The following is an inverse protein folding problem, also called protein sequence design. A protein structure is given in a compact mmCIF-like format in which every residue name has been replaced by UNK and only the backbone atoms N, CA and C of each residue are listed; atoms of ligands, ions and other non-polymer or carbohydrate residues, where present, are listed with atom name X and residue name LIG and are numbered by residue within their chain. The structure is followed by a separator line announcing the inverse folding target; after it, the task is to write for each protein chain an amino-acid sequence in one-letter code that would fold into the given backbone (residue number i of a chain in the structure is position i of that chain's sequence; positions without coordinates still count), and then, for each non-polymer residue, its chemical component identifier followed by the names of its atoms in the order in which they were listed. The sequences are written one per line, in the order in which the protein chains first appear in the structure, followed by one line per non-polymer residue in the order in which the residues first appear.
data_IF_596925621363
#
_entry.id   IF_596925621363
#
_cell.length_a   1.000
_cell.length_b   1.000
_cell.length_c   1.000
_cell.angle_alpha   90.00
_cell.angle_beta   90.00
_cell.angle_gamma   90.00
#
_symmetry.space_group_name_H-M   'P 1'
#
loop_
_entity.id
_entity.type
_entity.pdbx_description
1 polymer ?
#
# COMPACT_ATOMS: atom_id res chain seq x y z
N UNK A 1 -13.03 14.69 4.65
CA UNK A 1 -11.59 13.83 4.70
C UNK A 1 -10.29 14.76 5.38
N UNK A 2 -9.44 14.23 6.36
CA UNK A 2 -8.10 14.72 6.71
C UNK A 2 -7.83 15.23 5.77
N UNK A 3 -6.61 16.29 5.36
CA UNK A 3 -6.13 16.76 4.81
C UNK A 3 -4.60 15.89 4.65
N UNK A 4 -4.21 15.02 5.54
CA UNK A 4 -3.14 13.77 5.37
C UNK A 4 -3.33 13.07 4.57
N UNK A 5 -4.77 12.41 4.82
CA UNK A 5 -5.54 11.55 3.76
C UNK A 5 -5.33 11.77 2.47
N UNK A 6 -5.90 13.10 1.77
CA UNK A 6 -5.62 13.81 0.49
C UNK A 6 -4.67 13.79 0.39
N UNK A 7 -3.27 14.20 1.01
CA UNK A 7 -2.11 14.17 0.30
C UNK A 7 -1.92 12.69 0.12
N UNK A 8 -1.49 11.82 1.26
CA UNK A 8 -1.25 10.26 0.96
C UNK A 8 -2.05 10.00 -0.16
N UNK A 9 -3.03 9.73 -0.56
CA UNK A 9 -3.95 9.71 -2.18
C UNK A 9 -3.24 10.31 -3.48
N UNK A 10 -2.96 11.42 -2.93
CA UNK A 10 -1.94 12.35 -4.57
C UNK A 10 -1.04 11.64 -4.65
N UNK A 11 -0.34 11.11 -3.55
CA UNK A 11 1.20 10.79 -3.26
C UNK A 11 1.03 9.27 -3.90
N UNK A 12 0.19 8.76 -3.95
CA UNK A 12 -0.24 7.23 -4.47
C UNK A 12 -0.45 7.62 -5.81
N UNK A 13 -1.29 8.33 -6.30
CA UNK A 13 -1.98 8.28 -7.43
C UNK A 13 -0.83 9.07 -8.60
N UNK A 14 -0.03 9.42 -7.69
CA UNK A 14 1.09 10.33 -8.88
C UNK A 14 2.79 9.51 -8.63
N UNK A 15 2.97 8.15 -8.11
CA UNK A 15 3.86 7.30 -8.26
C UNK A 15 4.87 8.04 -7.24
N UNK A 16 4.08 8.82 -6.48
CA UNK A 16 5.26 9.64 -5.24
C UNK A 16 5.69 8.86 -4.17
N UNK A 17 4.90 7.53 -4.02
CA UNK A 17 5.41 6.86 -2.80
C UNK A 17 6.40 5.93 -2.94
N UNK A 18 7.70 5.42 -2.07
CA UNK A 18 8.88 4.83 -2.21
C UNK A 18 8.30 3.84 -2.50
N UNK A 19 7.88 3.13 -3.54
CA UNK A 19 7.78 1.94 -3.30
C UNK A 19 9.04 1.26 -4.38
N UNK A 20 9.23 -0.32 -4.02
CA UNK A 20 10.23 -0.55 -4.81
C UNK A 20 10.31 -0.36 -6.35
N UNK A 21 9.65 -0.60 -7.04
CA UNK A 21 9.00 0.13 -8.51
C UNK A 21 9.81 1.25 -8.61
N UNK A 22 8.94 2.39 -7.80
CA UNK A 22 9.31 3.64 -7.98
C UNK A 22 10.82 4.19 -7.54
N UNK A 23 11.16 3.29 -6.52
CA UNK A 23 12.72 3.33 -6.26
C UNK A 23 13.58 2.99 -7.32
N UNK A 24 13.39 1.92 -7.82
CA UNK A 24 14.18 1.41 -8.99
C UNK A 24 13.75 2.32 -10.33
N UNK A 25 12.63 2.81 -10.46
CA UNK A 25 12.86 3.93 -11.84
C UNK A 25 13.71 5.03 -11.42
N UNK A 26 14.08 5.45 -10.03
CA UNK A 26 14.61 6.47 -9.91
C UNK A 26 16.14 6.27 -9.48
N UNK A 27 16.51 5.22 -10.07
CA UNK A 27 18.24 4.61 -9.53
C UNK A 27 18.10 4.32 -8.02
N UNK A 28 17.41 4.22 -7.80
CA UNK A 28 17.49 3.83 -6.09
C UNK A 28 18.10 2.48 -6.00
N UNK A 29 18.52 1.71 -4.41
CA UNK A 29 19.08 0.80 -4.55
C UNK A 29 17.93 -0.21 -4.61
N UNK A 30 17.86 -1.42 -4.66
CA UNK A 30 16.33 -2.58 -4.71
C UNK A 30 16.66 -2.94 -6.15
N UNK A 31 15.81 -4.37 -6.63
CA UNK A 31 15.37 -4.88 -7.77
C UNK A 31 14.13 -4.70 -7.86
N UNK A 32 12.95 -3.75 -6.87
CA UNK A 32 11.77 -2.99 -7.65
C UNK A 32 10.87 -4.41 -6.91
N UNK A 33 11.00 -5.20 -6.48
CA UNK A 33 10.02 -6.57 -6.17
C UNK A 33 10.15 -6.51 -4.13
N UNK A 34 8.67 -6.97 -4.78
CA UNK A 34 8.16 -6.56 -2.95
C UNK A 34 9.27 -7.91 -2.21
N UNK A 35 9.65 -8.07 -1.01
CA UNK A 35 10.46 -8.66 -0.30
C UNK A 35 9.81 -10.10 0.53
N UNK A 36 8.47 -10.03 0.50
CA UNK A 36 7.48 -10.70 1.32
C UNK A 36 6.59 -11.71 -0.28
N UNK A 37 6.42 -10.77 -1.53
CA UNK A 37 5.85 -11.53 -2.40
C UNK A 37 6.60 -11.90 -3.53
N UNK A 38 7.58 -11.26 -3.53
CA UNK A 38 8.69 -11.42 -4.79
C UNK A 38 8.34 -10.99 -6.26
N UNK A 39 6.89 -10.59 -5.97
CA UNK A 39 6.58 -9.31 -7.51
C UNK A 39 6.82 -7.76 -7.46
N UNK A 40 6.77 -7.16 -8.61
CA UNK A 40 7.05 -6.17 -8.78
C UNK A 40 5.92 -5.23 -7.28
N UNK A 41 6.77 -4.42 -6.61
CA UNK A 41 6.16 -3.42 -5.61
C UNK A 41 5.59 -2.00 -6.11
N UNK A 42 4.59 -2.28 -6.23
CA UNK A 42 3.96 -1.32 -6.78
C UNK A 42 3.13 -0.55 -5.54
N UNK A 43 2.74 0.82 -5.99
CA UNK A 43 1.83 1.35 -4.66
C UNK A 43 0.53 0.82 -4.20
N UNK A 44 -0.03 -0.04 -5.54
CA UNK A 44 -1.42 -0.99 -4.99
C UNK A 44 -0.92 -1.73 -4.61
N UNK A 45 0.35 -2.65 -5.31
CA UNK A 45 0.72 -3.94 -4.13
C UNK A 45 0.95 -3.44 -2.56
N UNK A 46 1.35 -2.95 -2.27
CA UNK A 46 1.67 -1.98 -1.33
C UNK A 46 0.36 -1.77 0.07
N UNK A 47 -0.79 -1.06 -1.19
CA UNK A 47 -1.71 -1.12 0.01
C UNK A 47 -2.84 -2.28 -0.02
N UNK A 48 -2.82 -2.88 -1.28
CA UNK A 48 -3.97 -3.83 -1.39
C UNK A 48 -3.96 -5.14 -1.66
N UNK A 49 -2.52 -5.47 -2.52
CA UNK A 49 -2.25 -7.28 -3.03
C UNK A 49 -1.37 -8.11 -2.58
N UNK A 50 -0.88 -7.00 -1.42
CA UNK A 50 0.24 -7.32 -0.68
C UNK A 50 -0.36 -8.36 0.26
N UNK A 51 0.83 -9.65 0.67
CA UNK A 51 0.20 -10.54 2.03
C UNK A 51 -0.13 -9.76 3.13
N UNK A 52 0.95 -8.94 3.30
CA UNK A 52 1.10 -8.05 4.78
C UNK A 52 -0.42 -7.46 4.64
N UNK A 53 -0.38 -6.31 3.04
CA UNK A 53 -2.07 -6.04 3.02
C UNK A 53 -3.24 -6.45 3.57
N UNK A 54 -3.33 -7.45 2.97
CA UNK A 54 -4.38 -8.28 2.94
C UNK A 54 -4.68 -8.71 4.39
N UNK A 55 -3.56 -8.92 5.39
CA UNK A 55 -3.28 -9.13 6.40
C UNK A 55 -4.39 -8.05 7.52
N UNK A 56 -3.55 -7.08 7.13
CA UNK A 56 -3.77 -5.85 7.66
C UNK A 56 -5.90 -5.66 7.71
N UNK A 57 -5.87 -5.67 6.25
CA UNK A 57 -6.85 -5.56 6.18
C UNK A 57 -8.37 -6.45 6.52
N UNK A 58 -7.64 -7.51 6.58
CA UNK A 58 -8.54 -8.43 7.95
C UNK A 58 -8.57 -7.69 9.45
N UNK A 59 -7.77 -7.76 10.22
CA UNK A 59 -7.81 -7.15 11.38
C UNK A 59 -8.79 -5.65 11.24
N UNK A 60 -8.18 -4.71 10.37
CA UNK A 60 -8.98 -3.70 10.41
C UNK A 60 -10.61 -4.15 9.84
N UNK A 61 -11.13 -4.94 9.35
CA UNK A 61 -12.20 -5.08 8.96
C UNK A 61 -13.00 -6.10 10.17
N UNK A 62 -12.22 -6.52 11.31
CA UNK A 62 -12.97 -7.21 12.38
C UNK A 62 -12.92 -6.68 13.74
N UNK A 63 -11.75 -5.18 13.41
CA UNK A 63 -11.93 -4.12 14.42
C UNK A 63 -12.86 -3.37 14.04
N UNK A 64 -13.01 -2.92 12.97
CA UNK A 64 -14.47 -2.13 12.88
C UNK A 64 -15.66 -2.92 12.65
N UNK A 65 -15.99 -4.09 12.81
CA UNK A 65 -17.17 -4.70 12.40
C UNK A 65 -17.97 -4.52 11.44
N UNK A 66 -19.54 -5.01 11.45
CA UNK A 66 -20.46 -4.27 10.72
C UNK A 66 -21.01 -2.37 11.21
N UNK A 67 -20.43 -2.22 10.70
CA UNK A 67 -21.39 -0.80 10.71
C UNK A 67 -22.63 -0.72 10.98
N UNK A 68 -23.38 -0.92 11.93
CA UNK A 68 -24.70 -1.12 11.81
C UNK A 68 -25.29 -2.68 11.58
N UNK A 69 -25.41 -3.71 12.56
CA UNK A 69 -26.04 -4.73 12.75
C UNK A 69 -26.23 -5.90 13.74
N UNK A 70 -27.09 -5.65 14.43
CA UNK A 70 -27.44 -6.67 15.76
C UNK A 70 -26.06 -6.63 16.70
#
# INVERSE_FOLDING_TARGET
MPLKIKIFVWQLLRDRLPSGTEVLKRHGPGNGLCPLCHVPETGTHILFSCVAAQALWCFVREALGPVGGL
#
